data_IF_205932716175
#
_entry.id   IF_205932716175
#
_cell.length_a   1.000
_cell.length_b   1.000
_cell.length_c   1.000
_cell.angle_alpha   90.00
_cell.angle_beta   90.00
_cell.angle_gamma   90.00
#
_symmetry.space_group_name_H-M   'P 1'
#
loop_
_entity.id
_entity.type
_entity.pdbx_description
1 polymer ?
#
# COMPACT_ATOMS: atom_id res chain seq x y z
N UNK A 1 -45.59 15.66 39.40
CA UNK A 1 -44.37 15.83 38.87
C UNK A 1 -45.15 16.60 37.99
N UNK A 2 -44.26 18.14 38.10
CA UNK A 2 -44.79 19.45 37.67
C UNK A 2 -44.27 19.57 36.13
N UNK A 3 -45.30 20.59 35.16
CA UNK A 3 -45.39 20.79 33.83
C UNK A 3 -43.66 21.52 33.47
N UNK A 4 -43.52 22.30 34.54
CA UNK A 4 -42.25 23.00 34.36
C UNK A 4 -40.75 22.09 33.61
N UNK A 5 -41.26 20.93 35.14
CA UNK A 5 -39.95 19.84 35.29
C UNK A 5 -39.76 19.09 33.59
N UNK A 6 -41.24 19.10 33.48
CA UNK A 6 -41.33 17.97 31.66
C UNK A 6 -40.97 19.56 30.76
N UNK A 7 -40.71 20.27 30.78
CA UNK A 7 -40.54 21.19 29.38
C UNK A 7 -39.10 21.52 29.75
N UNK A 8 -38.28 21.39 31.02
CA UNK A 8 -37.02 21.77 31.33
C UNK A 8 -35.97 20.34 31.26
N UNK A 9 -36.94 19.14 31.29
CA UNK A 9 -36.41 17.90 30.72
C UNK A 9 -36.13 17.98 28.93
N UNK A 10 -37.59 18.25 28.37
CA UNK A 10 -37.35 18.26 26.80
C UNK A 10 -36.68 19.35 26.12
N UNK A 11 -36.18 20.32 26.81
CA UNK A 11 -35.45 21.02 26.56
C UNK A 11 -33.75 20.95 26.84
N UNK A 12 -33.17 20.59 27.49
CA UNK A 12 -32.16 19.17 27.73
C UNK A 12 -32.14 18.16 26.66
N UNK A 13 -33.00 17.36 26.02
CA UNK A 13 -32.92 16.33 25.34
C UNK A 13 -32.67 17.00 24.33
N UNK A 14 -33.41 18.27 23.93
CA UNK A 14 -33.58 19.14 22.54
C UNK A 14 -31.83 19.76 22.18
N UNK A 15 -31.21 20.33 23.27
CA UNK A 15 -29.40 20.62 23.05
C UNK A 15 -28.78 19.19 22.77
N UNK A 16 -29.14 18.36 23.48
CA UNK A 16 -27.99 16.56 23.99
C UNK A 16 -28.39 16.63 21.86
N UNK A 17 -29.38 16.53 21.03
CA UNK A 17 -29.94 16.42 19.75
C UNK A 17 -29.65 17.44 19.23
N UNK A 18 -28.89 18.97 19.14
CA UNK A 18 -28.01 19.82 18.48
C UNK A 18 -26.64 19.22 18.65
N UNK A 19 -26.33 18.67 19.65
CA UNK A 19 -24.87 18.21 19.35
C UNK A 19 -24.48 16.67 19.17
N UNK A 20 -25.55 16.20 18.40
CA UNK A 20 -25.91 14.65 17.94
C UNK A 20 -24.25 15.29 16.66
N UNK A 21 -23.54 13.84 17.28
CA UNK A 21 -21.85 14.29 16.31
C UNK A 21 -22.26 13.86 14.63
N UNK A 22 -22.13 14.75 13.95
CA UNK A 22 -22.43 14.54 12.31
C UNK A 22 -21.65 13.62 12.18
N UNK A 23 -22.02 12.46 11.58
CA UNK A 23 -21.16 10.84 11.29
C UNK A 23 -20.43 11.38 9.98
N UNK A 24 -19.73 12.49 10.02
CA UNK A 24 -18.68 12.68 8.81
C UNK A 24 -17.96 11.70 8.89
N UNK A 25 -17.42 11.08 7.85
CA UNK A 25 -16.86 9.87 7.34
C UNK A 25 -15.58 9.92 7.03
N UNK A 26 -14.78 11.04 8.55
CA UNK A 26 -13.49 12.05 8.74
C UNK A 26 -12.49 10.54 8.44
N UNK A 27 -12.61 9.52 8.59
CA UNK A 27 -11.87 8.44 8.64
C UNK A 27 -11.77 7.57 7.44
N UNK A 28 -12.57 7.63 6.04
CA UNK A 28 -12.42 6.87 4.95
C UNK A 28 -11.79 8.11 4.11
N UNK A 29 -11.60 9.26 4.51
CA UNK A 29 -11.20 10.41 3.93
C UNK A 29 -9.74 10.17 4.41
N UNK A 30 -9.48 10.17 5.23
CA UNK A 30 -7.91 10.00 5.89
C UNK A 30 -7.13 8.87 5.23
N UNK A 31 -8.30 7.75 5.15
CA UNK A 31 -7.45 6.84 4.82
C UNK A 31 -7.49 6.80 2.77
N UNK A 32 -7.72 7.43 2.30
CA UNK A 32 -7.73 7.52 0.66
C UNK A 32 -6.65 8.88 0.73
N UNK A 33 -6.66 9.92 1.59
CA UNK A 33 -5.26 10.70 1.94
C UNK A 33 -4.32 10.07 2.13
N UNK A 34 -3.89 8.90 3.57
CA UNK A 34 -2.70 8.62 3.49
C UNK A 34 -2.61 7.51 2.40
N UNK A 35 -3.00 6.68 1.81
CA UNK A 35 -3.01 6.15 0.73
C UNK A 35 -2.48 6.58 -0.38
N UNK A 36 -3.07 7.80 -0.92
CA UNK A 36 -2.68 9.34 -1.77
C UNK A 36 -1.40 9.75 -1.59
N UNK A 37 -1.06 9.71 -0.18
CA UNK A 37 0.41 10.51 0.14
C UNK A 37 1.50 8.97 0.18
N UNK A 38 1.36 7.90 0.54
CA UNK A 38 1.89 6.56 0.00
C UNK A 38 1.94 6.03 -1.22
N UNK A 39 1.48 6.73 -2.16
CA UNK A 39 2.01 6.42 -3.48
C UNK A 39 2.06 7.65 -4.15
N UNK A 40 2.23 8.79 -3.49
CA UNK A 40 3.44 9.67 -3.85
C UNK A 40 4.43 9.63 -3.42
N UNK A 41 4.83 8.74 -2.17
CA UNK A 41 5.61 8.23 -1.82
C UNK A 41 7.04 7.35 -2.88
N UNK A 42 6.10 6.80 -3.21
CA UNK A 42 6.11 5.72 -4.04
C UNK A 42 6.66 5.66 -5.57
N UNK A 43 5.96 7.18 -5.89
CA UNK A 43 6.48 7.67 -6.99
C UNK A 43 7.22 8.41 -7.05
N UNK A 44 7.73 9.01 -5.80
CA UNK A 44 8.92 9.76 -5.42
C UNK A 44 10.77 8.40 -5.48
N UNK A 45 10.10 7.79 -4.84
CA UNK A 45 11.16 6.31 -4.46
C UNK A 45 11.38 5.82 -5.86
N UNK A 46 10.58 5.90 -6.77
CA UNK A 46 10.98 5.19 -7.87
C UNK A 46 11.86 5.93 -8.97
N UNK A 47 11.39 7.28 -8.85
CA UNK A 47 11.97 8.39 -9.61
C UNK A 47 13.55 8.81 -9.01
N UNK A 48 14.16 8.64 -7.88
CA UNK A 48 14.84 8.58 -7.13
C UNK A 48 15.60 7.59 -6.92
N UNK A 49 15.23 5.87 -7.74
CA UNK A 49 15.94 4.91 -7.71
C UNK A 49 16.59 4.98 -8.60
N UNK A 50 18.06 5.16 -8.52
CA UNK A 50 19.45 5.34 -9.38
C UNK A 50 19.82 3.71 -9.48
N UNK A 51 19.48 2.60 -9.01
CA UNK A 51 19.78 1.10 -8.90
C UNK A 51 19.66 0.84 -10.10
N UNK A 52 20.60 0.89 -11.16
CA UNK A 52 21.37 0.58 -12.31
C UNK A 52 22.26 -0.58 -12.20
N UNK A 53 21.24 -1.75 -11.29
CA UNK A 53 22.15 -3.25 -11.16
C UNK A 53 23.11 -3.50 -12.77
N UNK A 54 23.74 -2.88 -12.63
CA UNK A 54 25.07 -3.08 -14.18
C UNK A 54 25.92 -3.77 -14.16
N UNK A 55 26.52 -3.97 -12.91
CA UNK A 55 27.75 -4.83 -12.15
C UNK A 55 27.55 -5.40 -11.03
N UNK A 56 28.15 -5.86 -11.00
CA UNK A 56 28.05 -6.94 -9.56
C UNK A 56 29.00 -6.46 -8.50
N UNK A 57 29.91 -5.57 -8.61
CA UNK A 57 30.42 -4.41 -7.47
C UNK A 57 29.37 -3.57 -7.39
N UNK A 58 28.58 -2.87 -8.24
CA UNK A 58 27.35 -2.16 -7.41
C UNK A 58 26.24 -3.04 -6.60
N UNK A 59 25.84 -4.14 -6.88
CA UNK A 59 25.20 -5.09 -5.85
C UNK A 59 25.98 -5.16 -4.29
N UNK A 60 27.24 -4.72 -4.33
CA UNK A 60 28.11 -5.98 -3.06
C UNK A 60 27.92 -5.71 -1.96
N UNK A 61 27.85 -3.74 -1.91
CA UNK A 61 27.13 -3.57 -0.78
C UNK A 61 25.71 -3.41 -0.42
N UNK A 62 24.63 -3.76 -1.16
CA UNK A 62 23.33 -4.29 -1.00
C UNK A 62 23.28 -5.91 -0.10
N UNK A 63 24.37 -6.66 -0.49
CA UNK A 63 24.40 -7.99 -0.35
C UNK A 63 24.93 -7.69 1.72
N UNK A 64 25.81 -6.83 1.99
CA UNK A 64 25.89 -6.63 3.12
C UNK A 64 24.91 -6.04 4.11
N UNK A 65 23.78 -5.67 3.22
CA UNK A 65 22.69 -5.31 4.48
C UNK A 65 21.34 -6.40 4.02
N UNK A 66 21.87 -6.83 2.65
CA UNK A 66 20.60 -7.83 2.44
C UNK A 66 20.82 -9.00 1.75
N UNK A 67 21.70 -9.84 2.73
CA UNK A 67 22.15 -11.51 2.56
C UNK A 67 21.89 -12.30 1.67
N UNK A 68 20.40 -12.25 2.06
CA UNK A 68 19.56 -13.27 0.93
C UNK A 68 19.23 -13.30 -0.37
N UNK A 69 19.56 -11.88 -0.92
CA UNK A 69 19.54 -11.24 -2.21
C UNK A 69 20.89 -12.35 -3.32
N UNK A 70 20.20 -12.41 -4.17
CA UNK A 70 21.32 -12.75 -5.08
C UNK A 70 21.67 -11.91 -6.52
N UNK A 71 23.21 -11.48 -6.36
CA UNK A 71 23.59 -11.06 -6.96
C UNK A 71 23.24 -11.39 -8.85
N UNK A 72 23.55 -12.70 -9.04
CA UNK A 72 23.13 -12.51 -10.80
C UNK A 72 22.49 -12.65 -10.67
N UNK A 73 21.53 -13.34 -10.49
CA UNK A 73 19.68 -12.93 -10.38
C UNK A 73 19.36 -11.77 -10.87
N UNK A 74 19.60 -10.97 -9.91
CA UNK A 74 19.63 -9.47 -9.82
C UNK A 74 19.61 -8.69 -10.79
N UNK A 75 21.16 -8.59 -11.14
CA UNK A 75 21.76 -8.44 -12.80
C UNK A 75 20.79 -8.76 -13.87
N UNK A 76 20.21 -10.11 -13.91
CA UNK A 76 20.09 -10.71 -15.18
C UNK A 76 18.34 -10.55 -14.97
N UNK A 77 17.69 -9.60 -13.89
CA UNK A 77 16.44 -9.88 -13.68
C UNK A 77 16.09 -8.21 -13.17
N UNK A 78 16.62 -7.20 -13.25
CA UNK A 78 17.00 -5.77 -12.79
C UNK A 78 15.69 -5.41 -13.02
N UNK A 79 14.80 -5.29 -14.28
CA UNK A 79 13.48 -4.65 -14.80
C UNK A 79 12.53 -5.56 -13.59
N UNK A 80 12.67 -6.77 -12.79
CA UNK A 80 11.58 -7.23 -11.84
C UNK A 80 12.02 -5.95 -10.53
N UNK A 81 12.73 -5.84 -10.34
CA UNK A 81 13.28 -5.27 -9.26
C UNK A 81 12.57 -4.04 -8.99
N UNK A 82 11.54 -4.01 -9.20
CA UNK A 82 11.10 -2.40 -8.95
C UNK A 82 10.36 -2.16 -7.71
N UNK A 83 10.46 -0.69 -6.99
CA UNK A 83 9.51 -0.36 -6.14
C UNK A 83 8.49 -0.48 -6.37
N UNK A 84 7.29 -1.21 -5.65
CA UNK A 84 5.59 -1.50 -5.63
C UNK A 84 5.27 -1.35 -4.35
N UNK A 85 3.78 -0.86 -4.89
CA UNK A 85 2.80 -1.09 -3.97
C UNK A 85 1.75 -2.00 -4.44
N UNK A 86 1.78 -3.39 -3.26
CA UNK A 86 1.30 -4.33 -3.52
C UNK A 86 0.14 -4.14 -2.16
N UNK A 87 -1.17 -4.34 -2.83
CA UNK A 87 -2.61 -4.67 -1.97
C UNK A 87 -2.61 -5.39 -2.08
N UNK A 88 -2.90 -6.22 -0.55
CA UNK A 88 -3.57 -7.53 0.47
C UNK A 88 -5.09 -7.29 0.21
N UNK A 89 -5.69 -8.34 -0.61
CA UNK A 89 -7.24 -8.05 -0.96
C UNK A 89 -7.74 -8.65 0.00
N UNK A 90 -6.97 -10.39 0.08
CA UNK A 90 -8.07 -11.91 0.14
C UNK A 90 -7.34 -12.41 1.46
N UNK A 91 -6.20 -12.17 2.02
CA UNK A 91 -5.53 -13.09 3.01
C UNK A 91 -5.81 -12.66 4.45
N UNK A 92 -6.55 -13.80 5.00
CA UNK A 92 -6.86 -13.88 6.24
C UNK A 92 -6.98 -12.93 7.53
N UNK A 93 -4.81 -12.34 7.60
CA UNK A 93 -3.93 -11.66 8.46
C UNK A 93 -3.47 -10.34 7.94
N UNK A 94 -3.63 -10.05 6.68
CA UNK A 94 -3.49 -8.79 5.73
C UNK A 94 -4.49 -8.30 5.19
N UNK A 95 -5.56 -8.71 5.40
CA UNK A 95 -7.07 -8.36 4.30
C UNK A 95 -7.08 -6.62 4.99
N UNK A 96 -7.59 -5.93 3.31
CA UNK A 96 -7.25 -4.81 3.25
C UNK A 96 -6.71 -3.59 3.82
N UNK A 97 -5.32 -4.12 3.11
CA UNK A 97 -3.95 -3.49 3.50
C UNK A 97 -3.01 -3.37 2.23
N UNK A 98 -1.94 -2.61 2.57
CA UNK A 98 -0.71 -3.05 1.64
C UNK A 98 0.54 -2.73 1.86
N UNK A 99 1.73 -3.30 1.27
CA UNK A 99 2.69 -3.36 1.62
C UNK A 99 3.87 -2.06 0.31
N UNK A 100 4.54 -1.22 0.80
CA UNK A 100 5.87 -0.34 -0.54
C UNK A 100 6.81 -1.78 0.12
N UNK A 101 7.47 -2.07 -1.02
CA UNK A 101 8.72 -2.75 -1.17
C UNK A 101 9.43 -2.89 -2.88
N UNK A 102 11.21 -3.77 -2.50
CA UNK A 102 11.20 -4.03 -4.18
C UNK A 102 11.09 -5.52 -3.40
N UNK A 103 10.66 -6.56 -5.14
CA UNK A 103 11.01 -7.92 -4.45
C UNK A 103 12.11 -8.21 -4.80
N UNK A 104 12.96 -9.05 -4.33
CA UNK A 104 14.33 -9.10 -4.64
C UNK A 104 14.30 -10.63 -5.03
N UNK A 105 15.35 -10.70 -5.88
CA UNK A 105 15.14 -12.24 -6.36
C UNK A 105 16.57 -13.04 -5.16
N UNK A 106 15.84 -14.06 -4.74
CA UNK A 106 16.89 -14.60 -3.82
C UNK A 106 17.41 -16.27 -4.48
N UNK A 107 18.68 -16.40 -3.71
CA UNK A 107 18.82 -18.01 -4.34
C UNK A 107 17.97 -18.99 -4.03
N UNK A 108 16.94 -19.02 -4.80
CA UNK A 108 16.22 -20.35 -4.95
C UNK A 108 16.12 -21.22 -5.97
N UNK A 109 15.71 -22.47 -6.15
CA UNK A 109 15.86 -23.50 -7.09
C UNK A 109 14.75 -23.42 -8.78
N UNK A 110 13.28 -22.68 -7.88
CA UNK A 110 12.07 -22.16 -8.50
C UNK A 110 12.27 -21.32 -8.82
N UNK A 111 12.03 -20.44 -7.85
CA UNK A 111 11.19 -19.18 -7.85
C UNK A 111 11.84 -17.98 -7.17
N UNK A 112 12.87 -17.28 -7.92
CA UNK A 112 13.74 -16.05 -7.06
C UNK A 112 13.04 -14.83 -6.91
N UNK A 113 11.44 -14.30 -7.54
CA UNK A 113 10.85 -13.55 -6.93
C UNK A 113 9.55 -13.96 -6.11
N UNK A 114 9.53 -13.77 -4.79
CA UNK A 114 8.04 -14.36 -4.14
C UNK A 114 7.16 -13.71 -4.57
N UNK A 115 7.03 -12.40 -5.00
CA UNK A 115 5.60 -11.54 -5.44
C UNK A 115 5.00 -10.96 -3.65
N UNK A 116 5.57 -11.19 -2.95
CA UNK A 116 5.18 -10.59 -1.35
C UNK A 116 6.33 -10.12 -0.73
N UNK A 117 6.14 -9.67 0.07
CA UNK A 117 7.73 -8.87 1.24
C UNK A 117 7.94 -9.52 2.31
N UNK A 118 8.99 -10.42 1.90
CA UNK A 118 9.54 -11.52 2.58
C UNK A 118 11.27 -10.43 2.89
N UNK A 119 11.89 -11.78 3.76
CA UNK A 119 13.02 -11.41 4.89
C UNK A 119 13.92 -11.04 4.08
N UNK A 120 13.90 -11.00 2.36
CA UNK A 120 14.86 -10.71 1.60
C UNK A 120 14.82 -10.03 0.94
N UNK A 121 13.26 -8.82 1.10
CA UNK A 121 13.22 -8.05 0.49
C UNK A 121 13.27 -6.72 1.20
N UNK A 122 13.52 -5.25 0.35
CA UNK A 122 13.91 -4.48 0.42
C UNK A 122 12.70 -3.27 0.90
N UNK A 123 12.34 -3.66 2.58
CA UNK A 123 10.67 -2.74 2.94
C UNK A 123 11.33 -1.44 2.92
N UNK A 124 10.27 -0.39 2.19
CA UNK A 124 10.54 0.76 2.75
C UNK A 124 9.95 0.93 4.13
N UNK A 125 10.59 2.49 4.51
CA UNK A 125 10.86 3.01 6.39
C UNK A 125 10.57 3.86 6.15
N UNK A 126 9.44 4.48 6.96
CA UNK A 126 8.77 6.04 7.10
C UNK A 126 10.13 6.34 7.96
N UNK A 127 10.89 8.09 8.16
CA UNK A 127 11.42 8.28 8.90
C UNK A 127 11.45 7.81 10.32
N UNK A 128 10.49 7.71 10.99
CA UNK A 128 10.65 7.17 12.56
C UNK A 128 11.00 5.27 12.23
N UNK A 129 11.00 4.79 11.17
CA UNK A 129 12.32 3.43 11.26
C UNK A 129 10.68 2.19 11.07
N UNK A 130 9.63 3.05 11.00
CA UNK A 130 8.45 2.11 11.03
C UNK A 130 8.28 1.47 9.39
N UNK A 131 8.10 0.03 9.53
CA UNK A 131 7.94 -0.06 7.86
C UNK A 131 6.38 -0.28 6.95
N UNK A 132 6.66 0.11 5.89
CA UNK A 132 4.95 0.50 5.68
C UNK A 132 4.87 -0.86 4.44
N UNK A 133 4.59 -1.95 5.49
CA UNK A 133 4.86 -3.56 4.93
C UNK A 133 3.54 -3.82 6.23
N UNK A 134 2.13 -4.36 5.73
CA UNK A 134 1.30 -5.48 6.58
C UNK A 134 1.33 -6.24 6.31
N UNK A 135 2.16 -7.02 6.07
CA UNK A 135 2.61 -8.56 5.75
C UNK A 135 2.74 -9.54 6.99
N UNK A 136 2.73 -10.35 6.96
CA UNK A 136 2.69 -10.99 8.25
C UNK A 136 4.41 -11.51 8.99
N UNK A 137 4.29 -11.46 10.23
CA UNK A 137 5.23 -10.95 11.18
C UNK A 137 6.16 -11.97 11.07
N UNK A 138 5.78 -13.44 10.22
CA UNK A 138 6.92 -14.58 10.61
C UNK A 138 7.46 -14.43 9.38
N UNK A 139 7.39 -14.10 8.07
CA UNK A 139 7.68 -14.10 6.92
C UNK A 139 8.59 -12.76 6.72
N UNK A 140 7.95 -11.52 7.02
CA UNK A 140 8.88 -10.53 7.14
C UNK A 140 10.17 -10.07 7.38
N UNK A 141 11.08 -9.10 6.89
CA UNK A 141 12.38 -8.56 7.36
C UNK A 141 12.08 -8.61 8.90
N UNK A 142 12.83 -9.21 9.66
CA UNK A 142 13.17 -8.82 10.93
C UNK A 142 13.26 -7.46 11.75
N UNK A 143 13.48 -6.93 10.88
CA UNK A 143 12.94 -5.35 11.33
C UNK A 143 11.67 -4.60 11.50
N UNK A 144 11.65 -5.50 10.45
CA UNK A 144 9.52 -5.16 10.29
C UNK A 144 8.94 -6.16 11.37
N UNK A 145 9.43 -7.07 11.96
CA UNK A 145 8.34 -7.57 12.88
C UNK A 145 7.84 -6.84 14.11
N UNK A 146 6.64 -6.95 13.86
CA UNK A 146 5.64 -5.55 15.10
C UNK A 146 6.31 -4.68 15.02
N UNK A 147 6.82 -4.21 13.75
CA UNK A 147 7.25 -2.94 13.46
C UNK A 147 6.43 -1.85 12.02
N UNK A 148 5.32 -2.57 11.91
CA UNK A 148 4.62 -2.28 10.54
C UNK A 148 4.05 -0.92 10.80
N UNK A 149 3.84 0.57 10.19
CA UNK A 149 3.05 1.76 10.32
C UNK A 149 1.80 1.37 10.26
N UNK A 150 0.94 1.48 11.50
CA UNK A 150 -0.59 1.28 11.36
C UNK A 150 -1.03 1.46 10.16
N UNK A 151 -1.13 2.84 9.73
CA UNK A 151 -1.76 3.10 8.73
C UNK A 151 -1.62 2.56 7.42
N UNK A 152 -1.33 1.69 6.90
CA UNK A 152 -1.01 0.73 5.92
C UNK A 152 -2.19 -0.75 6.29
N UNK A 153 -2.55 -0.61 7.08
CA UNK A 153 -3.62 -1.73 7.29
C UNK A 153 -4.77 -1.17 7.40
N UNK A 154 -5.41 -0.35 6.11
CA UNK A 154 -6.53 0.38 6.43
C UNK A 154 -8.20 -0.25 7.29
N UNK A 155 -7.65 -1.69 6.99
CA UNK A 155 -9.03 -2.30 7.67
C UNK A 155 -8.70 -2.26 9.33
N UNK A 156 -7.79 -2.37 9.85
CA UNK A 156 -7.44 -2.70 11.56
C UNK A 156 -7.52 -0.96 11.67
N UNK A 157 -6.59 0.08 10.95
CA UNK A 157 -6.62 1.73 11.39
C UNK A 157 -7.62 2.14 10.85
N UNK A 158 -8.17 2.18 9.76
CA UNK A 158 -9.44 3.23 9.40
C UNK A 158 -10.46 2.70 9.31
N UNK A 159 -10.59 1.54 9.58
CA UNK A 159 -12.22 0.57 9.31
C UNK A 159 -12.67 0.29 8.41
N UNK A 160 -11.81 0.32 7.16
CA UNK A 160 -12.21 -0.23 5.45
C UNK A 160 -12.65 -1.43 5.49
N UNK A 161 -13.55 -1.69 4.99
CA UNK A 161 -14.18 -3.05 4.83
C UNK A 161 -13.77 -3.92 3.66
N UNK A 162 -13.40 -2.90 2.46
CA UNK A 162 -13.15 -3.69 0.84
C UNK A 162 -12.17 -2.90 0.50
N UNK A 163 -11.41 -3.30 -0.18
CA UNK A 163 -10.71 -2.68 -1.35
C UNK A 163 -10.86 -3.20 -2.92
N UNK A 164 -11.19 -2.58 -3.57
CA UNK A 164 -11.60 -3.00 -4.83
C UNK A 164 -10.81 -2.39 -5.62
N UNK A 165 -10.11 -2.66 -6.58
CA UNK A 165 -9.21 -2.64 -8.15
C UNK A 165 -9.74 -2.80 -9.18
N UNK A 166 -10.41 -1.83 -9.71
CA UNK A 166 -10.04 -2.16 -11.26
C UNK A 166 -9.38 -1.41 -12.01
N UNK A 167 -8.85 -2.44 -13.29
CA UNK A 167 -7.82 -2.18 -13.89
C UNK A 167 -7.84 -3.04 -15.36
N UNK A 168 -6.81 -2.70 -15.99
CA UNK A 168 -6.24 -3.27 -17.10
C UNK A 168 -6.34 -4.71 -16.57
N UNK A 169 -6.81 -5.84 -17.89
CA UNK A 169 -6.89 -7.39 -17.38
C UNK A 169 -5.78 -8.35 -16.62
N UNK A 170 -4.13 -8.19 -16.98
CA UNK A 170 -2.90 -8.25 -17.22
C UNK A 170 -2.60 -7.90 -15.45
N UNK A 171 -3.21 -7.06 -14.95
CA UNK A 171 -3.46 -6.57 -13.66
C UNK A 171 -3.65 -7.34 -12.42
N UNK A 172 -4.77 -8.17 -12.73
CA UNK A 172 -5.97 -8.70 -11.61
C UNK A 172 -4.52 -9.93 -11.46
N UNK A 173 -5.04 -9.87 -9.83
CA UNK A 173 -4.68 -10.95 -9.38
C UNK A 173 -5.36 -11.44 -8.25
N UNK A 174 -5.32 -12.63 -7.84
CA UNK A 174 -6.83 -13.38 -7.18
C UNK A 174 -6.77 -12.87 -5.98
N UNK A 175 -5.93 -12.45 -5.01
CA UNK A 175 -5.93 -11.63 -3.80
C UNK A 175 -5.35 -10.62 -3.26
N UNK A 176 -4.65 -10.01 -4.47
CA UNK A 176 -3.56 -9.08 -4.66
C UNK A 176 -4.27 -8.03 -5.73
N UNK A 177 -2.84 -6.94 -5.42
CA UNK A 177 -2.95 -6.12 -6.93
C UNK A 177 -1.97 -5.36 -6.52
N UNK A 178 -1.35 -5.09 -7.37
CA UNK A 178 0.27 -4.41 -7.75
C UNK A 178 0.44 -3.22 -8.55
N UNK A 179 0.74 -1.97 -8.19
CA UNK A 179 0.99 -1.07 -9.09
C UNK A 179 2.47 -0.90 -8.64
N UNK A 180 3.61 -0.52 -9.75
CA UNK A 180 4.68 0.46 -9.75
C UNK A 180 5.05 1.15 -10.74
N UNK A 181 5.91 2.40 -10.46
CA UNK A 181 6.61 3.49 -11.64
C UNK A 181 7.74 3.12 -11.82
N UNK A 182 7.99 3.14 -13.20
CA UNK A 182 9.00 3.05 -13.28
C UNK A 182 9.60 4.28 -13.14
N UNK A 183 11.19 4.12 -13.67
CA UNK A 183 12.23 5.79 -13.58
C UNK A 183 12.31 7.38 -13.96
N UNK A 184 10.65 6.93 -14.77
CA UNK A 184 10.37 7.67 -15.17
C UNK A 184 8.92 8.49 -14.86
N UNK A 185 8.72 7.72 -13.95
CA UNK A 185 7.11 8.21 -13.00
C UNK A 185 6.08 7.21 -13.87
N UNK A 186 6.13 6.56 -15.47
CA UNK A 186 5.19 5.97 -15.82
C UNK A 186 3.99 4.46 -15.17
N UNK A 187 3.38 4.57 -14.80
CA UNK A 187 2.46 3.90 -13.95
C UNK A 187 2.77 1.97 -14.33
N UNK A 188 2.86 1.08 -14.05
CA UNK A 188 3.07 -0.44 -14.37
C UNK A 188 2.02 -1.06 -13.41
N UNK A 189 1.95 -2.06 -13.87
CA UNK A 189 1.19 -3.16 -12.92
C UNK A 189 1.21 -4.78 -13.08
N UNK A 190 0.86 -5.41 -12.51
CA UNK A 190 0.70 -6.84 -12.17
C UNK A 190 1.97 -7.64 -12.07
N UNK A 191 2.19 -9.12 -11.85
CA UNK A 191 3.24 -10.09 -11.61
C UNK A 191 4.98 -9.55 -12.17
N UNK A 192 4.36 -9.38 -13.74
CA UNK A 192 5.67 -9.06 -14.48
C UNK A 192 5.38 -7.30 -14.52
N UNK A 193 6.34 -6.35 -14.41
CA UNK A 193 5.69 -4.99 -14.61
C UNK A 193 5.75 -4.14 -15.84
N UNK A 194 4.14 -4.54 -16.57
CA UNK A 194 3.79 -4.56 -17.65
C UNK A 194 3.11 -3.06 -17.45
N UNK A 195 3.09 -2.07 -18.80
CA UNK A 195 2.46 -0.45 -18.72
C UNK A 195 1.40 -0.14 -18.72
N UNK A 196 0.30 0.73 -18.10
CA UNK A 196 -0.93 0.71 -17.69
C UNK A 196 -1.62 1.43 -19.55
N UNK A 197 -2.62 0.85 -19.67
CA UNK A 197 -3.43 1.41 -20.94
C UNK A 197 -4.66 1.72 -20.16
N UNK A 198 -5.17 1.38 -19.15
CA UNK A 198 -6.59 1.85 -18.37
C UNK A 198 -5.93 2.61 -16.91
N UNK A 199 -6.78 3.37 -16.53
CA UNK A 199 -6.37 3.71 -15.58
C UNK A 199 -6.62 2.90 -13.98
N UNK A 200 -5.18 2.72 -12.90
CA UNK A 200 -5.69 1.40 -12.11
C UNK A 200 -6.52 2.38 -10.90
N UNK A 201 -7.58 1.89 -10.74
CA UNK A 201 -9.16 2.88 -9.97
C UNK A 201 -8.99 2.26 -8.55
N UNK A 202 -8.56 2.49 -7.54
CA UNK A 202 -8.48 1.83 -6.38
C UNK A 202 -9.59 2.34 -5.49
N UNK A 203 -10.50 1.93 -5.20
CA UNK A 203 -11.73 2.05 -4.53
C UNK A 203 -11.57 1.47 -2.93
N UNK A 204 -12.13 2.39 -1.90
CA UNK A 204 -11.95 1.99 -0.56
C UNK A 204 -13.29 2.31 -0.20
N UNK A 205 -14.08 1.12 0.82
CA UNK A 205 -15.52 1.14 1.14
C UNK A 205 -15.42 0.82 2.70
N UNK A 206 -16.20 1.93 3.49
CA UNK A 206 -16.76 1.87 4.61
C UNK A 206 -18.29 2.06 4.82
N UNK A 207 -19.23 1.47 5.61
CA UNK A 207 -20.13 1.45 5.24
C UNK A 207 -20.94 0.97 3.90
N UNK A 208 -21.88 2.09 4.00
CA UNK A 208 -22.39 2.07 2.91
C UNK A 208 -21.39 3.58 1.61
N UNK A 209 -20.17 4.02 2.19
CA UNK A 209 -20.18 5.13 1.54
C UNK A 209 -18.41 4.69 0.60
N UNK A 210 -18.22 5.11 -0.46
CA UNK A 210 -17.28 4.44 -0.86
C UNK A 210 -15.62 5.70 -1.53
N UNK A 211 -14.72 5.63 -1.57
CA UNK A 211 -13.99 6.86 -1.85
C UNK A 211 -13.23 6.09 -2.94
N UNK A 212 -13.11 6.96 -4.34
CA UNK A 212 -11.86 6.22 -5.30
C UNK A 212 -10.58 7.01 -5.18
N UNK A 213 -9.25 6.44 -5.84
CA UNK A 213 -8.35 6.97 -6.73
C UNK A 213 -7.86 6.55 -7.52
N UNK A 214 -8.03 7.27 -8.66
CA UNK A 214 -6.82 7.12 -9.81
C UNK A 214 -6.01 6.95 -9.83
N UNK A 215 -5.00 6.19 -10.82
CA UNK A 215 -3.49 6.28 -11.29
C UNK A 215 -3.91 6.10 -12.64
N UNK A 216 -3.40 7.69 -13.24
CA UNK A 216 -3.47 7.87 -14.85
C UNK A 216 -2.47 7.21 -15.20
N UNK A 217 -2.82 6.38 -16.61
CA UNK A 217 -1.87 5.79 -17.48
C UNK A 217 -1.02 6.63 -17.85
N UNK A 218 0.69 6.14 -18.06
CA UNK A 218 1.65 7.66 -18.82
C UNK A 218 1.79 8.48 -18.27
N UNK A 219 1.35 9.10 -17.18
CA UNK A 219 1.79 10.23 -16.34
C UNK A 219 1.87 10.01 -14.71
N UNK A 220 1.38 8.54 -14.42
CA UNK A 220 1.06 8.19 -13.18
C UNK A 220 0.33 9.25 -11.88
N UNK A 221 -0.46 10.11 -12.82
CA UNK A 221 -0.73 11.63 -11.91
C UNK A 221 -2.28 10.70 -11.44
N UNK A 222 -2.40 11.46 -9.80
CA UNK A 222 -3.30 10.93 -9.00
C UNK A 222 -4.13 12.00 -9.07
N UNK A 223 -5.49 10.75 -9.34
CA UNK A 223 -6.82 12.08 -9.05
C UNK A 223 -8.08 11.19 -8.76
N UNK A 224 -8.40 12.00 -8.04
CA UNK A 224 -9.75 11.51 -7.00
C UNK A 224 -11.12 10.92 -8.64
N UNK A 225 -11.74 10.19 -8.20
CA UNK A 225 -12.28 9.60 -9.27
C UNK A 225 -13.46 7.95 -8.40
#
# INVERSE_FOLDING_TARGET
>A
MKLLEMLVALGLVLVLFLFAPIKTNHTLESALNSLSAHIKMLQILSLSDDSAYVHLESARDMFSVYPAISAQKLLSHHPNALWQMQFHLGKVYTTHSYSIYVDTPRSASSTHFDSRPMAGDIIFKNMDRKCLSAYNNTNTAIECRNNALSQVRLGEHFGIENIFIESDSFCKERESARIYFDRYGAPHCGKIPTPLRSAFKITLVKNANTKSLCILPQSGALVEC
#
